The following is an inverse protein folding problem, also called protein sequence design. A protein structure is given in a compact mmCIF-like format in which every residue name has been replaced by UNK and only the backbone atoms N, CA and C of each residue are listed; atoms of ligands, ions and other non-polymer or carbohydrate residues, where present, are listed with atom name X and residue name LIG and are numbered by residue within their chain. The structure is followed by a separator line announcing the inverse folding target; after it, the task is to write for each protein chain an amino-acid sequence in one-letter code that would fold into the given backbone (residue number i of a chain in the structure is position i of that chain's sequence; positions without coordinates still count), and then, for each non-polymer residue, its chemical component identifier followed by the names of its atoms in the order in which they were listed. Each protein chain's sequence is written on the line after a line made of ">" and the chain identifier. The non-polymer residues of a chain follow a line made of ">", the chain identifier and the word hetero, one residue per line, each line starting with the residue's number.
data_IF_620250244115
#
_entry.id   IF_620250244115
#
_cell.length_a   1.000
_cell.length_b   1.000
_cell.length_c   1.000
_cell.angle_alpha   90.00
_cell.angle_beta   90.00
_cell.angle_gamma   90.00
#
_symmetry.space_group_name_H-M   'P 1'
#
loop_
_entity.id
_entity.type
_entity.pdbx_description
1 polymer ?
#
# COMPACT_ATOMS: atom_id res chain seq x y z
N UNK A 1 -11.53 1.21 -6.78
CA UNK A 1 -11.11 0.24 -5.90
C UNK A 1 -11.68 0.74 -4.17
N UNK A 2 -11.41 0.06 -3.58
CA UNK A 2 -11.97 0.41 -2.22
C UNK A 2 -11.43 1.19 -1.59
N UNK A 3 -9.63 1.10 -1.86
CA UNK A 3 -8.74 1.87 -1.52
C UNK A 3 -8.66 3.67 -1.69
N UNK A 4 -9.28 3.58 -2.35
CA UNK A 4 -9.34 4.91 -3.53
C UNK A 4 -10.68 5.39 -3.03
N UNK A 5 -12.11 4.96 -2.63
CA UNK A 5 -13.01 5.20 -2.16
C UNK A 5 -13.00 5.56 -0.64
N UNK A 6 -11.98 4.63 -0.13
CA UNK A 6 -11.87 5.03 1.85
C UNK A 6 -10.94 6.35 1.49
N UNK A 7 -10.17 6.55 1.08
CA UNK A 7 -9.58 7.78 0.62
C UNK A 7 -9.97 8.97 0.37
N UNK A 8 -11.04 9.11 -0.49
CA UNK A 8 -12.28 10.17 -0.83
C UNK A 8 -13.13 10.70 0.46
N UNK A 9 -13.96 9.71 1.10
CA UNK A 9 -14.04 9.41 2.29
C UNK A 9 -13.50 9.92 3.54
N UNK A 10 -12.20 9.83 3.64
CA UNK A 10 -11.33 10.89 4.62
C UNK A 10 -11.18 12.00 4.41
N UNK A 11 -11.01 12.03 3.24
CA UNK A 11 -10.64 13.47 2.70
C UNK A 11 -11.96 14.32 3.00
N UNK A 12 -13.17 14.31 2.53
CA UNK A 12 -14.67 14.72 2.82
C UNK A 12 -14.91 14.78 4.24
N UNK A 13 -14.60 13.38 5.61
CA UNK A 13 -14.85 13.77 6.94
C UNK A 13 -14.31 15.00 7.51
N UNK A 14 -13.02 15.01 7.00
CA UNK A 14 -11.93 16.49 7.44
C UNK A 14 -12.47 17.51 6.64
N UNK A 15 -12.89 17.76 5.67
CA UNK A 15 -13.40 18.89 5.13
C UNK A 15 -12.57 19.10 3.88
N UNK A 16 -11.16 18.43 3.81
CA UNK A 16 -10.22 18.72 3.14
C UNK A 16 -10.43 19.10 1.41
N UNK A 17 -10.35 20.00 0.66
CA UNK A 17 -10.30 19.61 -0.91
C UNK A 17 -9.09 19.02 -1.52
N UNK A 18 -9.78 18.37 -2.89
CA UNK A 18 -8.31 17.60 -3.53
C UNK A 18 -7.28 18.50 -3.59
N UNK A 19 -7.65 20.14 -4.06
CA UNK A 19 -6.49 20.77 -4.16
C UNK A 19 -5.42 20.86 -2.87
N UNK A 20 -5.85 20.86 -1.78
CA UNK A 20 -5.28 20.79 -0.73
C UNK A 20 -4.14 19.51 -0.05
N UNK A 21 -4.80 18.04 -0.95
CA UNK A 21 -3.86 16.72 -1.13
C UNK A 21 -3.18 17.47 -1.65
N UNK A 22 -3.62 17.49 -3.01
CA UNK A 22 -2.64 17.55 -4.24
C UNK A 22 -1.74 18.81 -3.64
N UNK A 23 -1.55 19.50 -3.15
CA UNK A 23 -0.74 20.71 -2.95
C UNK A 23 0.41 19.71 -1.73
N UNK A 24 0.28 18.76 -1.15
CA UNK A 24 0.42 18.27 0.11
C UNK A 24 1.35 16.71 -0.48
N UNK A 25 1.07 16.22 -1.90
CA UNK A 25 1.77 15.36 -2.32
C UNK A 25 2.53 15.64 -3.60
N UNK A 26 2.20 17.33 -3.65
CA UNK A 26 3.21 18.26 -4.47
C UNK A 26 2.82 17.68 -6.25
N UNK A 27 1.88 17.26 -6.49
CA UNK A 27 1.15 16.76 -7.53
C UNK A 27 0.32 17.73 -7.82
N UNK A 28 -0.24 17.39 -9.32
CA UNK A 28 -1.33 18.40 -10.34
C UNK A 28 -2.76 17.72 -9.68
N UNK A 29 -3.99 18.78 -9.35
CA UNK A 29 -5.17 18.68 -8.73
C UNK A 29 -5.90 17.25 -9.89
N UNK A 30 -5.64 17.71 -11.18
CA UNK A 30 -6.01 16.60 -12.18
C UNK A 30 -6.22 15.56 -11.79
N UNK A 31 -4.31 15.36 -11.33
CA UNK A 31 -3.87 13.86 -11.40
C UNK A 31 -4.74 13.36 -10.07
N UNK A 32 -4.65 13.67 -9.05
CA UNK A 32 -5.19 13.88 -7.80
C UNK A 32 -6.33 13.17 -7.68
N UNK A 33 -7.21 14.06 -8.71
CA UNK A 33 -8.59 13.56 -9.00
C UNK A 33 -9.32 12.54 -9.82
N UNK A 34 -8.10 11.74 -10.64
CA UNK A 34 -7.61 10.94 -11.18
C UNK A 34 -7.98 9.43 -10.34
N UNK A 35 -6.97 9.65 -9.65
CA UNK A 35 -6.40 8.95 -8.15
C UNK A 35 -8.00 8.84 -7.63
N UNK A 36 -8.78 9.33 -7.34
CA UNK A 36 -10.24 8.96 -6.85
C UNK A 36 -11.12 8.75 -7.43
N UNK A 37 -11.02 8.89 -8.77
CA UNK A 37 -12.01 8.12 -9.66
C UNK A 37 -11.15 7.05 -10.13
N UNK A 38 -10.15 6.49 -9.77
CA UNK A 38 -9.34 4.81 -9.78
C UNK A 38 -8.98 4.77 -11.32
N UNK A 39 -8.67 6.09 -11.95
CA UNK A 39 -7.95 5.93 -13.86
C UNK A 39 -6.59 5.53 -13.55
N UNK A 40 -6.10 6.45 -12.36
CA UNK A 40 -4.72 6.10 -12.01
C UNK A 40 -4.33 5.21 -10.63
N UNK A 41 -3.11 4.61 -10.88
CA UNK A 41 -2.37 3.70 -9.84
C UNK A 41 -1.98 4.78 -8.80
N UNK A 42 -2.82 5.25 -7.55
CA UNK A 42 -1.77 5.91 -6.64
C UNK A 42 -0.66 4.95 -6.17
N UNK A 43 0.79 5.67 -6.77
CA UNK A 43 1.83 5.02 -6.19
C UNK A 43 1.72 4.86 -4.32
N UNK A 44 2.76 3.85 -4.21
CA UNK A 44 2.74 3.50 -2.53
C UNK A 44 3.08 4.84 -1.77
N UNK A 45 4.83 5.12 -2.47
CA UNK A 45 5.15 6.60 -1.53
C UNK A 45 3.41 7.58 -1.32
N UNK A 46 3.05 7.66 -2.32
CA UNK A 46 1.82 8.95 -2.08
C UNK A 46 0.54 8.39 -1.18
N UNK A 47 0.25 6.98 -1.77
CA UNK A 47 -0.14 6.53 -0.45
C UNK A 47 -0.25 6.61 0.64
N UNK A 48 1.24 6.17 1.37
CA UNK A 48 2.36 6.27 2.43
C UNK A 48 1.97 7.78 3.09
N UNK A 49 2.14 8.28 2.26
CA UNK A 49 1.99 9.72 2.82
C UNK A 49 0.76 10.10 3.38
N UNK A 50 -0.56 9.85 2.26
CA UNK A 50 -1.58 10.38 2.62
C UNK A 50 -2.30 9.47 4.00
N UNK A 51 -1.73 8.31 4.01
CA UNK A 51 -1.75 7.62 5.69
C UNK A 51 -1.37 8.03 6.64
N UNK A 52 -0.24 9.00 6.76
CA UNK A 52 0.56 9.33 7.81
C UNK A 52 -0.11 10.92 8.16
N UNK A 53 -0.44 11.40 6.61
CA UNK A 53 -1.73 12.36 7.17
C UNK A 53 -2.76 12.56 8.05
N UNK A 54 -3.39 11.63 7.19
CA UNK A 54 -4.73 11.02 8.39
C UNK A 54 -4.75 10.54 9.97
N UNK A 55 -3.70 9.97 9.63
CA UNK A 55 -3.39 8.86 10.49
C UNK A 55 -3.83 7.70 11.03
N UNK A 56 -3.73 7.18 9.75
CA UNK A 56 -4.25 5.68 9.34
C UNK A 56 -3.30 4.85 8.58
N UNK A 57 -3.32 3.28 9.35
CA UNK A 57 -2.96 2.51 8.47
C UNK A 57 -3.07 2.28 6.77
N UNK A 58 -2.29 1.68 5.97
CA UNK A 58 -2.50 0.75 5.08
C UNK A 58 -3.68 -0.22 5.38
N UNK A 59 -3.61 -0.81 6.32
CA UNK A 59 -4.23 -2.24 6.35
C UNK A 59 -5.76 -1.45 6.69
N UNK A 60 -5.83 -0.64 7.42
CA UNK A 60 -7.30 0.45 7.53
C UNK A 60 -7.92 0.66 6.07
N UNK A 61 -7.32 1.38 5.31
CA UNK A 61 -6.97 2.04 4.36
C UNK A 61 -7.68 1.02 3.13
N UNK A 62 -7.47 -0.42 3.41
CA UNK A 62 -7.52 -1.62 2.71
C UNK A 62 -8.63 -2.65 2.88
N UNK A 63 -9.00 -2.01 3.68
CA UNK A 63 -10.44 -2.44 4.41
C UNK A 63 -10.23 -3.69 5.41
N UNK A 64 -8.67 -4.05 5.53
CA UNK A 64 -8.26 -5.41 6.30
C UNK A 64 -8.13 -5.46 7.79
N UNK A 65 -8.82 -4.39 8.13
CA UNK A 65 -8.37 -4.23 9.92
C UNK A 65 -9.96 -3.20 10.00
N UNK A 66 -10.21 -2.73 11.23
CA UNK A 66 -11.30 -1.55 11.96
C UNK A 66 -10.18 -0.56 12.70
N UNK A 67 -9.13 -1.32 13.02
CA UNK A 67 -7.80 -0.55 13.63
C UNK A 67 -7.43 0.44 12.65
N UNK A 68 -7.56 2.06 13.10
CA UNK A 68 -6.96 2.78 12.30
C UNK A 68 -6.10 3.11 12.30
N UNK A 69 -5.09 2.73 13.49
CA UNK A 69 -3.49 2.90 13.13
C UNK A 69 -3.05 1.93 14.05
N UNK A 70 -1.74 2.21 13.68
CA UNK A 70 -1.15 0.77 14.69
C UNK A 70 -0.02 1.95 15.89
N UNK A 71 -0.13 1.60 17.31
CA UNK A 71 1.12 2.37 17.91
C UNK A 71 2.16 1.85 17.26
N UNK A 72 3.29 3.01 17.21
CA UNK A 72 4.75 3.10 17.11
C UNK A 72 4.97 2.26 15.24
N UNK A 73 4.34 2.96 14.83
CA UNK A 73 3.99 2.40 13.14
C UNK A 73 5.08 3.50 12.86
N UNK A 74 5.90 3.21 11.94
CA UNK A 74 7.22 4.48 11.41
C UNK A 74 6.68 4.95 9.79
N UNK A 75 6.97 6.05 9.81
CA UNK A 75 6.57 7.02 8.82
C UNK A 75 6.81 6.53 7.56
N UNK A 76 7.92 6.56 7.50
CA UNK A 76 8.96 6.32 6.16
C UNK A 76 9.24 4.61 5.81
N UNK A 77 8.99 4.45 4.70
CA UNK A 77 8.78 3.08 3.89
C UNK A 77 10.06 2.72 3.96
N UNK A 78 10.72 1.79 4.22
CA UNK A 78 12.44 0.84 3.59
C UNK A 78 11.99 0.27 2.75
N UNK A 79 12.35 0.31 1.63
CA UNK A 79 12.62 -0.56 0.41
C UNK A 79 13.11 -1.55 0.31
N UNK A 80 14.40 -1.91 1.19
CA UNK A 80 15.35 -3.08 1.09
C UNK A 80 14.33 -4.06 2.22
N UNK A 81 13.51 -3.63 3.16
CA UNK A 81 12.94 -4.07 4.52
C UNK A 81 11.81 -4.67 3.69
N UNK A 82 11.10 -3.91 3.05
CA UNK A 82 9.84 -4.06 2.33
C UNK A 82 9.95 -5.39 1.55
N UNK A 83 10.87 -4.69 0.41
CA UNK A 83 11.44 -6.25 -0.43
C UNK A 83 11.87 -7.94 0.50
N UNK A 84 12.33 -7.67 1.61
CA UNK A 84 12.90 -8.63 2.30
C UNK A 84 12.26 -9.34 2.40
N UNK A 85 10.71 -8.68 3.34
CA UNK A 85 9.77 -9.21 3.82
C UNK A 85 8.90 -9.88 2.90
N UNK A 86 8.56 -9.38 1.57
CA UNK A 86 8.06 -10.10 0.52
C UNK A 86 8.52 -11.36 -0.04
N UNK A 87 9.39 -11.26 0.12
CA UNK A 87 10.75 -12.46 -0.19
C UNK A 87 10.01 -13.71 0.82
N UNK A 88 10.36 -13.42 1.94
CA UNK A 88 10.02 -14.55 3.17
C UNK A 88 8.58 -14.70 2.97
N UNK A 89 7.49 -13.62 3.12
CA UNK A 89 6.22 -14.19 2.71
C UNK A 89 6.06 -15.11 1.17
N UNK A 90 6.54 -14.55 1.03
CA UNK A 90 6.58 -15.99 -0.47
C UNK A 90 6.88 -16.80 -0.51
N UNK A 91 8.12 -17.03 0.41
CA UNK A 91 8.76 -18.36 0.37
C UNK A 91 7.72 -18.94 1.80
N UNK A 92 7.90 -18.34 2.73
CA UNK A 92 6.42 -19.09 3.74
C UNK A 92 5.61 -19.69 3.06
N UNK A 93 5.13 -18.89 2.02
CA UNK A 93 3.70 -19.65 1.46
C UNK A 93 4.11 -20.42 0.30
N UNK A 94 5.12 -20.76 -0.19
CA UNK A 94 6.25 -21.63 -0.88
C UNK A 94 5.73 -21.28 -2.03
N UNK A 95 5.81 -20.13 -2.75
CA UNK A 95 5.81 -19.58 -3.78
C UNK A 95 6.88 -19.41 -4.46
N UNK A 96 7.11 -19.73 -5.98
CA UNK A 96 8.14 -19.24 -6.73
C UNK A 96 7.83 -18.07 -7.24
N UNK A 97 8.46 -17.47 -7.41
CA UNK A 97 8.63 -15.78 -8.28
C UNK A 97 7.71 -15.98 -9.37
N UNK A 98 8.22 -16.79 -10.34
CA UNK A 98 7.24 -17.51 -11.71
C UNK A 98 5.69 -17.61 -10.97
N UNK A 99 5.48 -18.21 -10.62
CA UNK A 99 3.93 -18.54 -9.59
C UNK A 99 3.37 -17.16 -9.25
N UNK A 100 3.90 -16.22 -8.16
CA UNK A 100 3.52 -15.28 -7.65
C UNK A 100 3.34 -14.02 -8.91
N UNK A 101 4.36 -13.75 -9.71
CA UNK A 101 4.39 -13.10 -10.89
C UNK A 101 3.28 -13.30 -11.83
N UNK A 102 2.94 -14.74 -12.08
CA UNK A 102 2.18 -14.79 -13.24
C UNK A 102 0.37 -14.65 -12.25
N UNK A 103 0.37 -15.09 -11.18
CA UNK A 103 -0.67 -14.82 -10.23
C UNK A 103 -1.36 -13.13 -10.02
N UNK A 104 -0.06 -12.09 -10.21
CA UNK A 104 -0.02 -10.97 -10.22
C UNK A 104 -0.46 -10.08 -11.59
N UNK A 105 -0.25 -11.23 -12.63
CA UNK A 105 -0.05 -10.55 -13.87
C UNK A 105 1.19 -9.60 -14.27
N UNK A 106 1.90 -10.21 -13.90
CA UNK A 106 2.86 -9.17 -13.80
C UNK A 106 4.31 -9.64 -14.17
N UNK A 107 5.52 -9.00 -14.99
CA UNK A 107 6.29 -9.71 -14.69
C UNK A 107 7.52 -9.95 -13.96
N UNK A 108 8.23 -11.35 -13.68
CA UNK A 108 9.08 -11.90 -12.90
C UNK A 108 9.89 -11.00 -12.46
N UNK A 109 10.94 -10.95 -13.28
CA UNK A 109 11.90 -9.15 -13.64
C UNK A 109 11.40 -8.33 -12.47
N UNK A 110 10.19 -7.88 -12.70
CA UNK A 110 9.57 -6.79 -11.76
C UNK A 110 9.35 -7.10 -10.18
N UNK A 111 8.72 -8.56 -9.83
CA UNK A 111 9.07 -9.22 -8.91
C UNK A 111 10.38 -9.11 -7.69
N UNK A 112 11.60 -9.73 -8.89
CA UNK A 112 12.55 -9.18 -8.39
C UNK A 112 13.38 -8.04 -7.85
N UNK A 113 13.04 -7.00 -8.51
CA UNK A 113 13.46 -5.94 -8.24
C UNK A 113 12.49 -5.43 -6.97
N UNK A 114 11.47 -6.02 -6.56
CA UNK A 114 10.71 -5.52 -5.43
C UNK A 114 11.10 -5.91 -4.31
N UNK A 115 11.58 -7.14 -4.46
CA UNK A 115 12.32 -8.36 -3.58
C UNK A 115 13.75 -7.73 -3.42
N UNK A 116 14.51 -7.06 -3.98
CA UNK A 116 15.31 -6.51 -3.96
C UNK A 116 15.75 -5.42 -3.29
N UNK A 117 14.46 -4.58 -3.11
CA UNK A 117 14.63 -3.23 -2.86
C UNK A 117 14.77 -2.20 -3.84
N UNK A 118 15.04 -2.82 -4.97
CA UNK A 118 15.11 -1.22 -6.08
C UNK A 118 14.02 -0.50 -6.12
N UNK A 119 13.32 -1.41 -6.16
CA UNK A 119 11.51 -0.21 -5.92
C UNK A 119 10.70 -1.02 -4.95
N UNK A 120 9.62 -0.13 -4.46
CA UNK A 120 8.66 -0.86 -3.82
C UNK A 120 7.25 -0.84 -4.72
N UNK A 121 6.56 -2.51 -4.76
CA UNK A 121 6.10 -2.95 -4.92
C UNK A 121 4.84 -1.95 -5.42
N UNK A 122 4.24 -1.87 -6.41
CA UNK A 122 2.80 -1.14 -7.02
C UNK A 122 1.46 -1.42 -6.41
N UNK A 123 0.57 -0.64 -5.90
CA UNK A 123 -0.03 -0.40 -4.91
C UNK A 123 -1.52 -1.73 -5.71
N UNK A 124 -1.74 -2.03 -7.18
CA UNK A 124 -2.44 -2.89 -6.72
C UNK A 124 -2.11 -4.26 -6.51
N UNK A 125 -0.67 -4.30 -6.69
CA UNK A 125 -0.28 -5.91 -6.71
C UNK A 125 -0.41 -6.44 -4.64
N UNK A 126 0.39 -5.23 -4.45
CA UNK A 126 0.19 -5.17 -2.76
C UNK A 126 -1.43 -5.67 -2.10
N UNK A 127 -2.34 -4.86 -2.76
CA UNK A 127 -3.51 -4.98 -2.31
C UNK A 127 -4.53 -6.19 -2.69
N UNK A 128 -3.43 -6.94 -4.24
CA UNK A 128 -4.15 -8.19 -4.19
C UNK A 128 -3.43 -9.00 -2.69
N UNK A 129 -2.41 -8.93 -2.90
CA UNK A 129 -1.88 -10.10 -2.45
C UNK A 129 -2.54 -9.95 -0.65
N UNK A 130 -2.63 -8.74 -0.09
CA UNK A 130 -2.73 -8.34 0.91
C UNK A 130 -4.26 -8.96 1.13
N UNK A 131 -5.83 -8.50 0.45
CA UNK A 131 -6.59 -9.20 -0.07
C UNK A 131 -6.79 -10.86 0.09
N UNK A 132 -5.82 -11.45 -1.02
CA UNK A 132 -6.28 -12.80 -1.19
C UNK A 132 -5.51 -14.00 -0.43
N UNK A 133 -4.42 -13.10 0.66
CA UNK A 133 -3.81 -14.17 1.69
C UNK A 133 -4.21 -13.60 3.04
N UNK A 134 -4.86 -12.62 3.23
CA UNK A 134 -4.89 -11.56 4.29
C UNK A 134 -3.78 -11.59 5.32
N UNK A 135 -2.71 -11.15 4.18
CA UNK A 135 -1.61 -10.07 5.44
C UNK A 135 -1.68 -8.69 5.60
N UNK A 136 -0.88 -8.88 6.40
CA UNK A 136 -0.83 -6.95 6.62
C UNK A 136 0.26 -6.18 5.63
N UNK A 137 -0.49 -4.99 5.03
CA UNK A 137 0.22 -4.54 4.19
C UNK A 137 1.42 -3.80 4.86
N UNK A 138 0.97 -2.91 6.19
CA UNK A 138 1.57 -2.49 6.78
C UNK A 138 2.84 -2.77 7.34
N UNK A 139 2.87 -4.20 7.37
CA UNK A 139 3.92 -5.51 8.08
C UNK A 139 5.12 -5.41 7.00
N UNK A 140 4.26 -6.17 5.64
CA UNK A 140 4.72 -6.21 4.83
C UNK A 140 5.92 -4.75 3.95
N UNK A 141 5.38 -3.87 4.27
CA UNK A 141 5.78 -2.42 4.02
C UNK A 141 7.23 -2.02 4.84
N UNK A 142 7.24 -2.95 5.87
CA UNK A 142 8.20 -2.59 6.96
C UNK A 142 7.66 -1.21 7.80
N UNK A 143 6.50 -1.38 8.25
CA UNK A 143 5.87 0.20 8.89
C UNK A 143 5.67 -0.05 10.48
N UNK A 144 5.25 -1.23 10.93
CA UNK A 144 5.10 -2.12 11.80
C UNK A 144 6.35 -3.57 11.36
N UNK A 145 6.37 -4.00 12.84
CA UNK A 145 7.39 -5.19 12.93
C UNK A 145 6.87 -6.60 13.66
N UNK A 146 5.44 -6.43 13.95
CA UNK A 146 4.70 -8.01 14.48
C UNK A 146 3.74 -7.92 13.29
N UNK A 147 3.13 -8.83 12.71
CA UNK A 147 2.41 -9.58 12.39
C UNK A 147 0.94 -9.19 13.84
N UNK A 148 -0.45 -8.53 12.36
CA UNK A 148 -1.51 -8.31 13.26
C UNK A 148 -2.85 -9.38 12.93
N UNK A 149 -3.63 -9.23 13.70
CA UNK A 149 -4.64 -10.17 13.18
C UNK A 149 -5.34 -9.20 12.46
N UNK A 150 -6.36 -9.69 11.25
CA UNK A 150 -7.13 -9.07 10.18
C UNK A 150 -8.15 -10.09 9.94
N UNK A 151 -9.24 -8.99 9.72
CA UNK A 151 -10.34 -9.93 9.66
C UNK A 151 -11.01 -9.86 8.38
#
# INVERSE_FOLDING_TARGET
>A
MIYSDKLKELREEKNITQQELSNILKIDNSLFAKHEKEYHIIPINHLNTLCNYFHVSFDYLFNLTDQVNYENALENIDSIKAGTRLKNWRKENKLTQEKLASMLNMARSALANYERGRNIIATPFLYTICTKYKVSADYLLGKIDELVDLK
#
